data_IF_503056692125
#
_entry.id   IF_503056692125
#
_cell.length_a   1.000
_cell.length_b   1.000
_cell.length_c   1.000
_cell.angle_alpha   90.00
_cell.angle_beta   90.00
_cell.angle_gamma   90.00
#
_symmetry.space_group_name_H-M   'P 1'
#
loop_
_entity.id
_entity.type
_entity.pdbx_description
1 polymer ?
#
# COMPACT_ATOMS: atom_id res chain seq x y z
N UNK A 1 -55.01 -22.66 -3.60
CA UNK A 1 -53.71 -22.56 -2.55
C UNK A 1 -52.63 -23.44 -3.22
N UNK A 2 -52.82 -23.92 -4.41
CA UNK A 2 -51.70 -25.21 -4.90
C UNK A 2 -50.94 -24.24 -6.17
N UNK A 3 -51.37 -23.15 -6.31
CA UNK A 3 -50.49 -22.68 -7.59
C UNK A 3 -49.25 -21.54 -7.31
N UNK A 4 -49.46 -20.68 -6.45
CA UNK A 4 -48.35 -19.56 -5.72
C UNK A 4 -46.98 -20.34 -4.57
N UNK A 5 -47.35 -22.18 -4.79
CA UNK A 5 -45.86 -22.54 -4.50
C UNK A 5 -44.66 -23.29 -5.64
N UNK A 6 -45.92 -23.58 -6.53
CA UNK A 6 -45.10 -24.48 -7.97
C UNK A 6 -44.75 -23.08 -8.66
N UNK A 7 -45.30 -21.89 -8.70
CA UNK A 7 -44.35 -20.51 -9.20
C UNK A 7 -43.06 -20.19 -8.65
N UNK A 8 -42.95 -20.60 -7.42
CA UNK A 8 -41.80 -20.35 -6.20
C UNK A 8 -40.61 -20.86 -7.02
N UNK A 9 -41.40 -22.10 -6.82
CA UNK A 9 -39.99 -23.49 -6.78
C UNK A 9 -39.56 -23.76 -8.54
N UNK A 10 -40.32 -22.91 -9.81
CA UNK A 10 -39.45 -22.61 -10.91
C UNK A 10 -38.78 -21.27 -10.91
N UNK A 11 -39.13 -20.39 -9.98
CA UNK A 11 -38.26 -19.53 -10.23
C UNK A 11 -36.86 -19.74 -9.22
N UNK A 12 -36.86 -20.42 -8.30
CA UNK A 12 -35.42 -20.54 -7.78
C UNK A 12 -34.49 -21.78 -8.85
N UNK A 13 -35.40 -22.43 -9.65
CA UNK A 13 -34.56 -23.18 -10.90
C UNK A 13 -33.55 -22.85 -11.76
N UNK A 14 -34.23 -21.31 -12.34
CA UNK A 14 -34.01 -20.37 -13.36
C UNK A 14 -32.43 -19.26 -13.00
N UNK A 15 -32.60 -19.77 -11.50
CA UNK A 15 -31.33 -18.68 -11.00
C UNK A 15 -29.65 -19.46 -11.01
N UNK A 16 -29.19 -18.72 -11.95
CA UNK A 16 -27.64 -19.55 -12.19
C UNK A 16 -26.63 -18.44 -11.09
N UNK A 17 -26.12 -19.07 -10.52
CA UNK A 17 -25.15 -18.63 -9.63
C UNK A 17 -23.79 -17.55 -9.86
N UNK A 18 -23.80 -17.48 -11.55
CA UNK A 18 -23.38 -16.05 -11.85
C UNK A 18 -24.26 -15.22 -12.02
N UNK A 19 -25.98 -15.35 -12.24
CA UNK A 19 -26.65 -13.96 -11.95
C UNK A 19 -27.03 -13.46 -10.48
N UNK A 20 -26.92 -14.54 -9.40
CA UNK A 20 -27.13 -14.41 -8.42
C UNK A 20 -26.06 -13.71 -7.77
N UNK A 21 -24.73 -13.81 -8.28
CA UNK A 21 -23.38 -13.07 -8.01
C UNK A 21 -23.48 -11.61 -8.48
N UNK A 22 -23.73 -11.64 -10.07
CA UNK A 22 -23.97 -10.31 -10.81
C UNK A 22 -24.88 -9.36 -10.17
N UNK A 23 -26.05 -9.73 -9.66
CA UNK A 23 -27.17 -9.00 -8.85
C UNK A 23 -27.00 -8.52 -7.90
N UNK A 24 -25.88 -9.08 -7.07
CA UNK A 24 -25.49 -8.71 -5.59
C UNK A 24 -24.47 -7.86 -5.91
N UNK A 25 -23.29 -7.95 -6.79
CA UNK A 25 -22.40 -7.12 -7.41
C UNK A 25 -23.20 -5.68 -7.76
N UNK A 26 -24.15 -5.68 -8.46
CA UNK A 26 -24.83 -4.27 -8.95
C UNK A 26 -25.53 -3.55 -7.90
N UNK A 27 -26.04 -4.57 -6.81
CA UNK A 27 -26.41 -4.23 -5.89
C UNK A 27 -25.83 -3.26 -4.65
N UNK A 28 -24.91 -4.14 -4.26
CA UNK A 28 -23.84 -3.91 -3.09
C UNK A 28 -22.34 -2.79 -3.47
N UNK A 29 -22.22 -2.77 -4.60
CA UNK A 29 -21.11 -1.94 -4.91
C UNK A 29 -21.41 -0.39 -5.08
N UNK A 30 -21.47 0.49 -4.23
CA UNK A 30 -20.85 1.63 -4.55
C UNK A 30 -19.56 1.57 -4.58
N UNK A 31 -19.20 2.70 -6.05
CA UNK A 31 -18.13 3.00 -6.37
C UNK A 31 -17.07 3.03 -4.61
N UNK A 32 -16.16 2.24 -4.98
CA UNK A 32 -15.08 2.22 -3.68
C UNK A 32 -14.43 3.26 -3.30
N UNK A 33 -14.82 3.86 -1.92
CA UNK A 33 -14.26 5.41 -1.26
C UNK A 33 -12.89 5.71 -1.40
N UNK A 34 -12.69 4.95 -1.55
CA UNK A 34 -10.82 4.68 -1.90
C UNK A 34 -10.83 5.83 -3.59
N UNK A 35 -11.45 5.23 -4.69
CA UNK A 35 -11.26 6.05 -5.78
C UNK A 35 -12.20 7.48 -5.43
N UNK A 36 -12.71 8.14 -4.79
CA UNK A 36 -12.53 9.17 -4.62
C UNK A 36 -11.36 9.96 -4.24
N UNK A 37 -10.86 9.22 -3.31
CA UNK A 37 -9.67 9.90 -2.68
C UNK A 37 -8.48 10.21 -3.47
N UNK A 38 -8.60 8.58 -4.32
CA UNK A 38 -7.28 8.81 -5.64
C UNK A 38 -7.38 10.16 -6.98
N UNK A 39 -8.85 9.92 -6.77
CA UNK A 39 -8.84 11.25 -7.87
C UNK A 39 -8.96 12.38 -7.07
N UNK A 40 -9.20 13.06 -5.69
CA UNK A 40 -8.49 13.82 -5.07
C UNK A 40 -7.26 14.27 -5.63
N UNK A 41 -6.51 13.31 -5.08
CA UNK A 41 -4.96 13.33 -5.30
C UNK A 41 -4.34 13.66 -7.33
N UNK A 42 -5.32 13.97 -7.85
CA UNK A 42 -5.60 14.45 -8.98
C UNK A 42 -4.62 13.32 -10.10
N UNK A 43 -5.20 11.97 -10.07
CA UNK A 43 -5.04 10.67 -10.65
C UNK A 43 -6.53 10.66 -11.43
N UNK A 44 -6.49 10.38 -12.69
CA UNK A 44 -7.48 10.10 -13.33
C UNK A 44 -7.72 8.73 -13.19
N UNK A 45 -9.43 8.43 -13.80
CA UNK A 45 -9.61 7.29 -13.79
C UNK A 45 -9.51 5.71 -14.10
N UNK A 46 -8.28 6.37 -15.24
CA UNK A 46 -7.62 5.17 -16.43
C UNK A 46 -6.35 4.69 -15.40
N UNK A 47 -6.05 5.90 -14.44
CA UNK A 47 -4.34 5.38 -13.61
C UNK A 47 -5.41 4.80 -12.80
N UNK A 48 -6.60 4.50 -12.16
CA UNK A 48 -7.15 3.97 -11.04
C UNK A 48 -6.90 2.22 -10.89
N UNK A 49 -6.78 1.56 -11.98
CA UNK A 49 -6.51 0.07 -11.81
C UNK A 49 -5.04 -0.58 -11.95
N UNK A 50 -4.14 0.83 -12.06
CA UNK A 50 -2.90 0.31 -12.61
C UNK A 50 -2.68 0.46 -10.87
N UNK A 51 -3.14 1.55 -9.77
CA UNK A 51 -2.73 1.96 -8.56
C UNK A 51 -3.38 0.48 -7.56
N UNK A 52 -4.18 0.44 -8.20
CA UNK A 52 -5.02 -1.08 -7.54
C UNK A 52 -3.49 -2.34 -7.97
N UNK A 53 -3.18 -2.66 -9.16
CA UNK A 53 -2.71 -3.77 -8.71
C UNK A 53 -0.76 -3.52 -8.88
N UNK A 54 -0.90 -2.49 -8.46
CA UNK A 54 0.70 -2.01 -8.29
C UNK A 54 1.19 -2.63 -7.45
N UNK A 55 0.86 -3.44 -6.00
CA UNK A 55 1.31 -3.82 -4.88
C UNK A 55 0.99 -5.54 -5.51
N UNK A 56 0.53 -6.24 -5.93
CA UNK A 56 0.79 -7.29 -6.48
C UNK A 56 1.77 -7.43 -8.22
N UNK A 57 1.47 -6.59 -8.55
CA UNK A 57 2.76 -6.28 -9.92
C UNK A 57 4.66 -6.53 -8.92
N UNK A 58 4.14 -5.72 -7.82
CA UNK A 58 6.13 -5.69 -7.61
C UNK A 58 6.36 -5.96 -6.24
N UNK A 59 5.36 -6.69 -5.92
CA UNK A 59 5.56 -7.17 -4.31
C UNK A 59 5.42 -8.88 -3.90
N UNK A 60 6.55 -9.56 -3.63
CA UNK A 60 5.93 -11.26 -3.56
C UNK A 60 5.48 -11.53 -2.08
N UNK A 61 5.45 -10.88 -0.84
CA UNK A 61 5.08 -10.72 0.28
C UNK A 61 3.84 -10.11 0.33
N UNK A 62 3.05 -11.34 0.85
CA UNK A 62 1.73 -10.62 1.44
C UNK A 62 1.06 -9.94 2.17
N UNK A 63 2.13 -9.77 3.16
CA UNK A 63 2.14 -8.85 4.11
C UNK A 63 2.49 -7.61 3.31
N UNK A 64 3.43 -7.50 2.51
CA UNK A 64 3.24 -6.15 2.03
C UNK A 64 2.22 -5.84 1.20
N UNK A 65 2.01 -6.62 0.36
CA UNK A 65 0.88 -6.39 -0.73
C UNK A 65 -0.44 -5.77 0.55
N UNK A 66 -0.70 -6.85 1.26
CA UNK A 66 -2.00 -6.44 2.04
C UNK A 66 -1.72 -4.91 2.95
N UNK A 67 -0.34 -5.00 4.00
CA UNK A 67 -0.36 -3.57 4.00
C UNK A 67 -0.73 -2.24 2.88
N UNK A 68 -0.18 -2.51 1.63
CA UNK A 68 -0.14 -1.43 0.70
C UNK A 68 -1.70 -1.16 0.05
N UNK A 69 -2.05 -2.23 0.17
CA UNK A 69 -3.78 -2.18 0.22
C UNK A 69 -4.50 -1.59 1.60
N UNK A 70 -4.04 -2.00 2.30
CA UNK A 70 -4.95 -0.69 3.46
C UNK A 70 -4.79 -0.02 3.54
N UNK A 71 -3.51 0.76 3.38
CA UNK A 71 -2.97 2.44 2.78
C UNK A 71 -4.10 2.85 1.46
N UNK A 72 -3.91 1.87 0.34
CA UNK A 72 -4.87 2.46 -0.60
C UNK A 72 -6.58 2.95 0.08
N UNK A 73 -7.28 2.11 0.72
CA UNK A 73 -8.59 1.82 1.31
C UNK A 73 -8.89 2.56 2.52
N UNK A 74 -7.51 3.46 2.88
CA UNK A 74 -7.36 4.03 4.15
C UNK A 74 -7.59 3.43 5.61
N UNK A 75 -7.58 2.37 5.48
CA UNK A 75 -7.74 1.08 6.74
C UNK A 75 -6.86 0.48 7.50
N UNK A 76 -5.45 1.02 7.27
CA UNK A 76 -4.29 1.00 8.09
C UNK A 76 -4.89 1.15 9.17
N UNK A 77 -4.54 0.29 10.63
CA UNK A 77 -4.64 0.97 11.94
C UNK A 77 -4.10 1.62 12.46
N UNK A 78 -4.62 3.20 12.67
CA UNK A 78 -3.91 4.07 13.71
C UNK A 78 -4.01 4.64 14.84
N UNK A 79 -3.41 5.20 15.81
CA UNK A 79 -3.87 5.61 16.96
C UNK A 79 -4.99 6.41 16.85
N UNK A 80 -5.55 7.38 16.42
CA UNK A 80 -6.55 8.02 15.69
C UNK A 80 -7.84 6.66 15.63
N UNK A 81 -7.58 5.63 14.89
CA UNK A 81 -8.60 4.53 14.31
C UNK A 81 -8.69 3.83 15.66
N UNK A 82 -7.71 3.41 16.19
CA UNK A 82 -7.82 2.62 17.60
C UNK A 82 -8.36 3.04 18.81
N UNK A 83 -8.49 4.14 18.89
CA UNK A 83 -9.14 5.59 20.06
C UNK A 83 -10.66 5.26 19.61
N UNK A 84 -11.08 5.95 18.14
CA UNK A 84 -12.70 5.81 17.97
C UNK A 84 -12.82 4.21 18.55
N UNK A 85 -12.14 3.32 18.22
CA UNK A 85 -12.54 1.94 18.28
C UNK A 85 -12.74 2.05 19.81
N UNK A 86 -11.60 2.39 20.87
CA UNK A 86 -11.78 2.22 22.31
C UNK A 86 -11.10 1.01 22.54
N UNK A 87 -10.18 1.07 21.51
CA UNK A 87 -8.71 -0.12 21.73
C UNK A 87 -7.65 0.49 22.60
N UNK A 88 -7.40 2.33 22.34
CA UNK A 88 -6.28 2.68 22.47
C UNK A 88 -6.75 3.97 23.64
N UNK A 89 -6.14 4.91 24.79
CA UNK A 89 -6.51 5.17 25.50
C UNK A 89 -6.11 6.84 25.24
N UNK A 90 -5.60 6.72 23.98
CA UNK A 90 -5.10 8.08 23.22
C UNK A 90 -4.70 7.46 21.41
N UNK A 91 -5.38 8.73 21.01
CA UNK A 91 -4.81 8.98 19.25
C UNK A 91 -3.51 9.60 19.22
N UNK A 92 -2.61 10.54 20.20
CA UNK A 92 -1.38 10.72 19.68
C UNK A 92 -0.72 9.97 19.26
N UNK A 93 -0.28 10.54 17.83
CA UNK A 93 1.05 10.07 16.86
C UNK A 93 2.62 10.21 18.07
N UNK A 94 2.75 8.35 18.13
CA UNK A 94 3.54 8.01 18.69
C UNK A 94 4.93 8.29 18.80
N UNK A 95 5.54 8.99 17.14
CA UNK A 95 6.88 9.06 16.73
C UNK A 95 6.92 10.55 17.36
N UNK A 96 5.77 11.63 17.02
CA UNK A 96 6.37 12.67 17.19
C UNK A 96 6.00 13.31 18.72
N UNK A 97 4.53 12.79 19.13
CA UNK A 97 4.08 12.86 20.60
C UNK A 97 3.14 14.47 20.90
N UNK A 98 2.96 14.85 19.51
CA UNK A 98 2.61 16.16 19.15
C UNK A 98 1.24 16.27 18.79
N UNK A 99 0.73 15.55 17.65
CA UNK A 99 -0.62 15.75 16.67
C UNK A 99 -1.31 14.14 16.58
N UNK A 100 -2.73 13.83 16.69
CA UNK A 100 -3.67 12.88 16.59
C UNK A 100 -3.22 12.13 15.29
N UNK A 101 -2.69 10.92 15.62
CA UNK A 101 -2.52 10.08 14.26
C UNK A 101 -3.16 9.53 13.04
N UNK A 102 -3.67 10.57 12.45
CA UNK A 102 -4.35 10.06 10.79
C UNK A 102 -2.99 8.86 10.16
N UNK A 103 -3.51 8.44 9.48
CA UNK A 103 -3.03 7.68 8.38
C UNK A 103 -1.56 8.94 7.23
N UNK A 104 -2.49 10.07 7.02
CA UNK A 104 -1.94 11.06 6.64
C UNK A 104 -0.42 11.47 7.29
N UNK A 105 -1.20 11.93 8.39
CA UNK A 105 -0.27 12.15 9.67
C UNK A 105 0.76 11.24 9.81
N UNK A 106 0.99 9.94 10.22
CA UNK A 106 1.78 9.29 10.27
C UNK A 106 2.49 8.38 9.13
N UNK A 107 2.35 8.97 7.47
CA UNK A 107 3.36 8.60 6.68
C UNK A 107 3.72 10.07 6.25
N UNK A 108 3.19 11.29 6.25
CA UNK A 108 3.75 12.08 5.72
C UNK A 108 3.71 13.41 6.64
N UNK A 109 2.98 14.09 7.27
CA UNK A 109 2.76 15.08 7.82
C UNK A 109 3.08 15.16 9.28
N UNK A 110 3.69 14.44 10.06
CA UNK A 110 4.70 13.63 11.32
C UNK A 110 5.79 14.73 10.98
N UNK A 111 6.77 15.21 11.65
CA UNK A 111 7.95 15.56 11.40
C UNK A 111 8.80 14.72 11.30
N UNK A 112 8.58 13.72 12.19
CA UNK A 112 9.42 13.03 12.32
C UNK A 112 9.98 11.80 10.82
N UNK A 113 8.75 11.31 10.19
CA UNK A 113 8.64 11.27 8.78
C UNK A 113 8.41 12.11 7.49
N UNK A 114 8.28 13.59 7.97
CA UNK A 114 8.62 14.23 6.70
C UNK A 114 10.22 14.39 6.73
N UNK A 115 11.35 13.91 8.08
CA UNK A 115 12.32 14.51 8.22
C UNK A 115 12.87 12.73 7.51
N UNK A 116 12.81 11.20 7.64
CA UNK A 116 12.80 10.47 7.00
C UNK A 116 12.45 10.21 5.69
N UNK A 117 11.56 11.15 4.77
CA UNK A 117 11.24 11.39 3.28
C UNK A 117 12.79 11.93 3.10
N UNK A 118 13.25 12.96 3.69
CA UNK A 118 14.33 13.78 3.30
C UNK A 118 15.32 12.86 2.91
N UNK A 119 15.68 12.10 3.96
CA UNK A 119 16.35 11.21 4.00
C UNK A 119 16.91 10.04 3.02
N UNK A 120 15.40 9.43 2.77
CA UNK A 120 14.83 8.85 1.43
C UNK A 120 15.53 9.63 0.13
N UNK A 121 15.15 10.45 0.08
CA UNK A 121 15.28 11.25 -1.25
C UNK A 121 16.40 11.70 -1.57
N UNK A 122 17.68 11.53 -0.69
CA UNK A 122 18.74 11.98 -0.70
C UNK A 122 19.65 10.78 -0.98
N UNK A 123 19.28 9.97 -0.35
CA UNK A 123 19.63 8.43 -0.70
C UNK A 123 19.19 7.68 -1.92
N UNK A 124 18.11 7.85 -2.41
CA UNK A 124 17.57 7.64 -3.81
C UNK A 124 18.45 8.51 -4.93
N UNK A 125 18.93 9.63 -4.48
CA UNK A 125 19.53 10.56 -5.75
C UNK A 125 20.55 10.11 -5.59
N UNK A 126 21.61 9.70 -4.34
CA UNK A 126 23.03 9.32 -4.35
C UNK A 126 22.56 7.70 -4.95
N UNK A 127 22.39 7.17 -5.17
CA UNK A 127 21.84 5.14 -5.80
C UNK A 127 21.48 5.52 -7.05
N UNK A 128 21.09 6.40 -8.22
CA UNK A 128 19.67 6.37 -8.97
C UNK A 128 20.47 7.35 -9.78
N UNK A 129 21.16 8.55 -9.51
CA UNK A 129 21.67 9.99 -9.96
C UNK A 129 19.86 10.16 -10.64
N UNK A 130 18.80 10.28 -9.34
CA UNK A 130 17.78 10.67 -9.56
C UNK A 130 17.07 11.71 -8.94
N UNK A 131 16.90 12.72 -9.31
CA UNK A 131 16.29 13.92 -8.28
C UNK A 131 14.50 13.25 -7.99
N UNK A 132 14.11 12.52 -6.97
CA UNK A 132 12.57 12.26 -6.68
C UNK A 132 12.02 13.21 -5.68
N UNK A 133 10.89 13.90 -6.26
CA UNK A 133 9.75 14.96 -5.47
C UNK A 133 9.10 13.83 -5.01
N UNK A 134 8.81 13.67 -3.58
CA UNK A 134 7.95 12.36 -3.04
C UNK A 134 6.73 13.71 -2.92
N UNK A 135 5.79 13.58 -3.31
CA UNK A 135 4.71 14.31 -3.21
C UNK A 135 3.84 13.21 -2.66
N UNK A 136 3.00 14.05 -1.71
CA UNK A 136 1.65 13.13 -1.02
C UNK A 136 1.33 11.90 -1.70
N UNK A 137 0.74 11.84 -3.29
CA UNK A 137 0.29 11.13 -3.87
C UNK A 137 1.55 10.13 -4.04
N UNK A 138 2.37 10.50 -4.44
CA UNK A 138 3.79 9.52 -4.61
C UNK A 138 3.72 8.74 -3.76
N UNK A 139 3.96 9.07 -1.99
CA UNK A 139 4.09 8.64 -0.89
C UNK A 139 2.81 7.42 -0.65
N UNK A 140 1.99 7.29 -1.06
CA UNK A 140 0.74 7.09 -0.27
C UNK A 140 0.39 6.07 -1.92
N UNK A 141 0.38 6.33 -3.00
CA UNK A 141 -0.45 5.42 -3.66
C UNK A 141 0.94 4.95 -4.94
N UNK A 142 2.06 5.14 -4.64
CA UNK A 142 3.52 4.60 -5.85
C UNK A 142 3.35 5.44 -7.03
N UNK A 143 5.12 5.61 -7.83
CA UNK A 143 5.26 6.17 -8.73
C UNK A 143 4.33 5.35 -9.87
N UNK A 144 3.82 6.13 -10.67
CA UNK A 144 2.68 5.86 -11.42
C UNK A 144 3.41 5.34 -13.08
N UNK A 145 4.26 6.05 -13.11
CA UNK A 145 5.00 6.21 -14.40
C UNK A 145 5.90 5.47 -15.13
N UNK A 146 6.10 4.91 -15.92
CA UNK A 146 7.26 3.76 -16.49
C UNK A 146 8.54 4.54 -16.38
N UNK A 147 9.17 4.59 -15.46
CA UNK A 147 10.50 5.27 -15.23
C UNK A 147 11.33 4.16 -15.49
N UNK A 148 12.97 4.61 -16.10
CA UNK A 148 14.08 3.41 -15.57
C UNK A 148 14.03 3.00 -14.13
N UNK A 149 14.34 2.61 -13.55
CA UNK A 149 14.08 2.01 -12.10
C UNK A 149 12.71 2.06 -11.22
N UNK A 150 11.13 2.40 -11.71
CA UNK A 150 9.77 2.44 -10.94
C UNK A 150 9.78 1.20 -10.12
N UNK A 151 9.89 -0.39 -11.13
CA UNK A 151 9.66 -1.15 -9.52
C UNK A 151 10.60 -1.12 -8.78
N UNK A 152 11.80 -0.63 -8.50
CA UNK A 152 12.52 -0.11 -7.78
C UNK A 152 11.95 0.67 -6.21
N UNK A 153 12.16 1.61 -6.90
CA UNK A 153 11.63 2.67 -6.71
C UNK A 153 10.39 2.61 -5.18
N UNK A 154 8.98 1.91 -5.98
CA UNK A 154 7.80 1.55 -5.55
C UNK A 154 7.52 0.44 -4.48
N UNK A 155 8.96 -0.54 -4.84
CA UNK A 155 9.22 -1.37 -3.63
C UNK A 155 9.96 -0.77 -2.31
N UNK A 156 11.01 -0.38 -2.62
CA UNK A 156 11.59 0.65 -1.54
C UNK A 156 10.78 1.54 -1.04
N UNK A 157 9.60 2.31 -1.68
CA UNK A 157 8.66 3.94 -1.29
C UNK A 157 7.51 2.20 0.07
N UNK A 158 7.51 1.35 -0.53
CA UNK A 158 6.37 0.07 0.25
C UNK A 158 7.39 -0.40 1.51
N UNK A 159 8.44 -0.15 1.23
CA UNK A 159 9.52 -0.94 2.24
C UNK A 159 9.50 0.13 3.40
N UNK A 160 9.77 1.37 2.67
CA UNK A 160 10.10 2.46 3.82
C UNK A 160 8.54 3.09 4.57
N UNK A 161 7.45 2.86 3.60
CA UNK A 161 6.24 3.00 4.47
C UNK A 161 5.87 1.86 5.76
N UNK A 162 5.91 0.57 5.14
CA UNK A 162 6.13 -0.22 6.64
C UNK A 162 7.07 -0.09 7.78
N UNK A 163 8.15 0.73 7.28
CA UNK A 163 9.18 1.02 8.18
C UNK A 163 8.41 2.19 9.38
N UNK A 164 7.86 3.14 8.60
CA UNK A 164 7.87 4.20 9.49
C UNK A 164 6.09 3.59 10.39
N UNK A 165 5.70 2.51 9.66
CA UNK A 165 4.25 2.08 10.64
C UNK A 165 4.67 0.94 11.55
N UNK A 166 5.80 0.11 11.20
CA UNK A 166 6.10 -0.61 12.24
C UNK A 166 7.20 0.19 13.27
N UNK A 167 7.89 1.31 13.28
CA UNK A 167 8.38 2.00 14.48
C UNK A 167 6.89 3.03 15.01
N UNK A 168 5.98 3.21 14.66
CA UNK A 168 4.58 3.71 15.03
C UNK A 168 4.60 3.21 16.32
N UNK A 169 5.09 3.08 17.39
CA UNK A 169 4.53 2.14 18.51
C UNK A 169 5.20 2.74 19.65
N UNK A 170 4.89 3.15 20.70
CA UNK A 170 5.49 3.63 22.06
C UNK A 170 6.75 3.78 22.43
N UNK A 171 7.34 4.33 22.57
CA UNK A 171 9.23 3.99 21.79
C UNK A 171 9.54 4.03 21.28
N UNK A 172 8.95 3.67 19.74
CA UNK A 172 9.67 3.26 18.67
C UNK A 172 10.79 4.28 18.24
N UNK A 173 11.82 3.95 17.23
CA UNK A 173 12.12 4.73 17.22
C UNK A 173 12.36 5.19 15.41
N UNK A 174 12.22 5.78 14.99
CA UNK A 174 12.21 5.57 13.36
C UNK A 174 13.55 6.68 13.01
N UNK A 175 14.38 5.41 12.65
CA UNK A 175 15.81 6.19 12.11
C UNK A 175 15.78 5.21 10.36
N UNK A 176 16.80 5.76 9.78
CA UNK A 176 17.37 5.38 7.90
C UNK A 176 17.83 4.18 8.07
N UNK A 177 18.79 3.86 8.83
CA UNK A 177 20.07 2.14 8.78
C UNK A 177 18.55 1.20 9.08
N UNK A 178 17.58 1.73 10.13
CA UNK A 178 16.66 0.86 10.44
C UNK A 178 15.53 0.27 8.77
N UNK A 179 15.59 1.39 8.29
CA UNK A 179 15.10 1.31 6.86
C UNK A 179 16.20 0.14 5.64
N UNK A 180 17.52 0.78 5.81
CA UNK A 180 18.48 -0.05 4.81
C UNK A 180 18.23 -1.12 5.37
N UNK A 181 18.48 -1.91 6.68
CA UNK A 181 18.49 -3.22 6.69
C UNK A 181 17.32 -3.62 6.72
N UNK A 182 16.02 -3.41 7.20
CA UNK A 182 14.97 -4.07 6.44
C UNK A 182 14.92 -4.27 4.85
N UNK A 183 15.18 -2.97 4.11
CA UNK A 183 15.31 -3.26 2.57
C UNK A 183 16.10 -4.10 2.07
N UNK A 184 17.62 -4.17 2.42
CA UNK A 184 18.34 -4.87 2.41
C UNK A 184 17.70 -6.55 2.06
N UNK A 185 17.63 -6.81 3.47
CA UNK A 185 16.86 -7.97 3.89
C UNK A 185 15.85 -8.64 2.79
N UNK A 186 15.32 -7.67 2.31
CA UNK A 186 14.02 -8.23 1.23
C UNK A 186 14.62 -7.97 -0.02
N UNK A 187 15.59 -7.71 -0.49
CA UNK A 187 16.36 -7.66 -1.63
C UNK A 187 16.99 -8.70 -1.81
N UNK A 188 17.76 -9.64 -0.56
CA UNK A 188 18.52 -11.19 -0.43
C UNK A 188 17.27 -11.63 -0.61
N UNK A 189 16.14 -12.02 0.12
CA UNK A 189 15.29 -12.58 -0.18
C UNK A 189 14.66 -12.88 -1.56
N UNK A 190 14.39 -11.85 -2.05
CA UNK A 190 14.07 -11.86 -3.49
C UNK A 190 15.16 -12.28 -4.50
N UNK A 191 16.38 -11.75 -4.40
CA UNK A 191 17.71 -12.73 -4.90
C UNK A 191 17.40 -13.78 -4.59
N UNK A 192 17.06 -14.70 -3.65
CA UNK A 192 17.16 -15.82 -2.92
C UNK A 192 15.82 -16.69 -4.24
N UNK A 193 15.00 -16.03 -3.84
CA UNK A 193 13.59 -16.62 -5.15
C UNK A 193 14.43 -16.54 -6.66
N UNK A 194 14.55 -15.28 -6.90
CA UNK A 194 15.02 -15.20 -8.21
C UNK A 194 16.40 -16.50 -9.19
N UNK A 195 16.92 -16.49 -8.00
CA UNK A 195 17.69 -17.52 -7.97
C UNK A 195 17.48 -18.94 -8.41
N UNK A 196 16.32 -19.10 -7.29
CA UNK A 196 15.59 -20.30 -6.96
C UNK A 196 14.72 -20.38 -8.68
N UNK A 197 14.09 -19.92 -9.13
CA UNK A 197 13.51 -19.45 -10.28
C UNK A 197 14.20 -19.73 -11.81
N UNK A 198 15.12 -19.58 -11.53
CA UNK A 198 16.24 -19.15 -12.92
C UNK A 198 16.15 -18.04 -13.50
N UNK A 199 15.76 -17.17 -12.63
CA UNK A 199 15.62 -15.67 -13.15
C UNK A 199 16.94 -14.52 -12.69
N UNK A 200 18.03 -15.31 -11.65
CA UNK A 200 19.00 -14.35 -11.04
C UNK A 200 19.37 -12.96 -12.59
N UNK A 201 19.70 -13.21 -13.63
CA UNK A 201 20.02 -12.37 -14.35
C UNK A 201 19.02 -11.34 -14.66
N UNK A 202 18.05 -11.64 -14.80
CA UNK A 202 16.86 -10.74 -14.63
C UNK A 202 17.05 -9.78 -13.46
N UNK A 203 16.81 -10.10 -12.32
CA UNK A 203 16.47 -9.48 -11.30
C UNK A 203 18.24 -9.12 -10.90
N UNK A 204 18.94 -9.13 -11.47
CA UNK A 204 20.56 -8.71 -11.07
C UNK A 204 20.28 -7.26 -12.25
N UNK A 205 19.73 -6.97 -13.42
CA UNK A 205 19.54 -5.32 -14.12
C UNK A 205 18.40 -4.81 -13.42
N UNK A 206 17.72 -5.57 -13.16
CA UNK A 206 16.36 -4.73 -11.88
C UNK A 206 17.65 -4.00 -10.67
N UNK A 207 18.18 -4.52 -9.96
CA UNK A 207 18.46 -4.58 -8.56
C UNK A 207 19.78 -4.42 -8.50
N UNK A 208 20.41 -4.33 -9.42
CA UNK A 208 22.05 -4.20 -9.01
C UNK A 208 22.68 -2.95 -8.61
N UNK A 209 21.80 -2.02 -8.71
CA UNK A 209 22.27 -0.57 -7.97
C UNK A 209 21.60 -0.69 -6.51
N UNK A 210 21.12 -1.42 -6.12
CA UNK A 210 20.90 -1.81 -4.34
C UNK A 210 21.31 -3.18 -3.67
N UNK A 211 22.61 -3.66 -4.77
CA UNK A 211 23.07 -4.85 -4.34
C UNK A 211 24.77 -4.36 -4.28
#
# INVERSE_FOLDING_TARGET
MHDESEKRETSLKLFSTKEAYSSILDKSFSVPTAEGRILDHGFTKEEIPYIYMLPFKILKEPKLIMFQVKIIHNILPTQSSLFRARITDTDVCPLCNLESQSLKHMLITCSVSSSFWIFFSNWWHEKFNQKQTLSESTISYGWHKESNNWEVLNYSLIVAKYNVFATSVPNGVLDFDSFLLRLNNKIDFLCTIAFRSNRLSEFKKTWAKLL
#
